data_IF_268785101499
#
_entry.id   IF_268785101499
#
_cell.length_a   1.000
_cell.length_b   1.000
_cell.length_c   1.000
_cell.angle_alpha   90.00
_cell.angle_beta   90.00
_cell.angle_gamma   90.00
#
_symmetry.space_group_name_H-M   'P 1'
#
loop_
_entity.id
_entity.type
_entity.pdbx_description
1 polymer ?
2 polymer ?
3 non-polymer ?
4 non-polymer ?
5 water ?
#
# COMPACT_ATOMS: atom_id res chain seq x y z
N UNK A 8 21.68 -12.83 0.18
CA UNK A 8 20.51 -13.69 0.12
C UNK A 8 19.18 -12.96 -0.17
N UNK A 9 19.17 -11.62 -0.19
CA UNK A 9 17.95 -10.87 -0.49
C UNK A 9 17.47 -11.20 -1.90
N UNK A 10 16.15 -11.26 -2.10
CA UNK A 10 15.64 -11.51 -3.43
C UNK A 10 16.00 -10.39 -4.39
N UNK A 11 16.08 -9.14 -3.93
CA UNK A 11 16.41 -8.07 -4.85
C UNK A 11 17.77 -8.31 -5.49
N UNK A 12 18.70 -8.86 -4.72
CA UNK A 12 20.01 -9.18 -5.29
C UNK A 12 19.99 -10.44 -6.14
N UNK A 13 19.15 -11.41 -5.81
CA UNK A 13 19.05 -12.56 -6.70
C UNK A 13 18.43 -12.16 -8.02
N UNK A 14 17.57 -11.16 -8.02
CA UNK A 14 16.87 -10.73 -9.20
C UNK A 14 17.69 -9.85 -10.10
N UNK A 15 18.64 -9.05 -9.58
CA UNK A 15 19.30 -8.00 -10.36
C UNK A 15 20.80 -8.02 -10.04
N UNK A 16 21.67 -7.92 -11.01
CA UNK A 16 23.10 -7.91 -10.73
C UNK A 16 23.50 -6.56 -10.12
N UNK A 17 24.73 -6.55 -9.62
CA UNK A 17 25.21 -5.35 -8.94
C UNK A 17 25.05 -4.07 -9.76
N UNK A 18 25.50 -4.09 -11.02
CA UNK A 18 25.50 -2.85 -11.79
C UNK A 18 24.09 -2.30 -11.96
N UNK A 19 23.10 -3.18 -12.21
CA UNK A 19 21.70 -2.75 -12.26
C UNK A 19 21.29 -2.09 -10.95
N UNK A 20 21.61 -2.76 -9.84
CA UNK A 20 21.22 -2.20 -8.54
C UNK A 20 21.87 -0.86 -8.28
N UNK A 21 23.17 -0.75 -8.59
CA UNK A 21 23.87 0.52 -8.43
C UNK A 21 23.23 1.64 -9.25
N UNK A 22 22.92 1.35 -10.50
CA UNK A 22 22.33 2.37 -11.35
C UNK A 22 20.97 2.78 -10.84
N UNK A 23 20.18 1.82 -10.35
CA UNK A 23 18.92 2.19 -9.70
C UNK A 23 19.11 3.06 -8.43
N UNK A 24 20.01 2.63 -7.52
CA UNK A 24 20.24 3.42 -6.30
C UNK A 24 20.76 4.80 -6.64
N UNK A 25 21.72 4.88 -7.56
CA UNK A 25 22.23 6.19 -7.97
C UNK A 25 21.12 7.10 -8.48
N UNK A 26 20.27 6.55 -9.34
CA UNK A 26 19.19 7.30 -9.97
C UNK A 26 18.20 7.75 -8.90
N UNK A 27 17.91 6.88 -7.95
CA UNK A 27 16.96 7.24 -6.89
C UNK A 27 17.52 8.30 -5.95
N UNK A 28 18.82 8.22 -5.63
CA UNK A 28 19.40 9.23 -4.74
C UNK A 28 19.46 10.57 -5.44
N UNK A 29 19.61 10.60 -6.74
CA UNK A 29 19.60 11.85 -7.46
C UNK A 29 18.18 12.42 -7.61
N UNK A 30 17.19 11.55 -7.86
CA UNK A 30 15.81 12.02 -8.01
C UNK A 30 15.17 12.43 -6.68
N UNK A 31 15.46 11.72 -5.60
CA UNK A 31 14.88 11.98 -4.28
C UNK A 31 16.01 12.20 -3.27
N UNK A 32 16.70 13.34 -3.36
CA UNK A 32 17.95 13.52 -2.58
C UNK A 32 17.73 13.64 -1.06
N UNK A 33 16.54 13.95 -0.62
CA UNK A 33 16.27 13.97 0.80
C UNK A 33 15.76 12.65 1.36
N UNK A 34 15.76 11.61 0.54
CA UNK A 34 15.32 10.29 0.99
C UNK A 34 16.49 9.34 0.84
N UNK A 35 16.47 8.27 1.63
CA UNK A 35 17.46 7.21 1.43
C UNK A 35 16.72 5.95 1.00
N UNK A 36 17.24 5.23 0.02
CA UNK A 36 16.57 4.02 -0.46
C UNK A 36 16.93 2.81 0.39
N UNK A 37 15.90 2.05 0.74
CA UNK A 37 16.02 0.93 1.64
C UNK A 37 15.24 -0.25 1.05
N UNK A 38 15.90 -1.41 0.98
CA UNK A 38 15.31 -2.67 0.52
C UNK A 38 14.94 -3.42 1.79
N UNK A 39 13.67 -3.82 1.94
CA UNK A 39 13.15 -4.48 3.14
C UNK A 39 12.61 -5.83 2.69
N UNK A 40 13.15 -6.89 3.27
CA UNK A 40 12.77 -8.27 2.87
C UNK A 40 12.78 -9.16 4.11
N UNK A 41 12.14 -10.29 4.02
CA UNK A 41 12.22 -11.28 5.10
C UNK A 41 13.62 -11.83 5.27
N UNK A 42 13.99 -12.08 6.52
CA UNK A 42 15.22 -12.72 6.85
C UNK A 42 15.12 -14.19 6.44
N UNK A 43 16.26 -14.87 6.26
CA UNK A 43 16.24 -16.32 6.02
C UNK A 43 15.49 -17.02 7.14
N UNK A 44 14.65 -17.96 6.74
CA UNK A 44 13.90 -18.84 7.62
C UNK A 44 12.72 -18.16 8.30
N UNK A 45 12.55 -16.85 8.16
CA UNK A 45 11.50 -16.15 8.88
C UNK A 45 10.10 -16.66 8.64
N UNK A 46 9.29 -16.70 9.72
CA UNK A 46 7.91 -17.17 9.62
C UNK A 46 7.05 -15.93 9.88
N UNK A 47 6.90 -15.11 8.84
CA UNK A 47 6.24 -13.79 8.90
C UNK A 47 5.66 -13.58 7.51
N UNK A 48 4.59 -12.77 7.39
CA UNK A 48 4.05 -12.43 6.07
C UNK A 48 5.04 -11.62 5.25
N UNK A 49 4.81 -11.66 3.93
CA UNK A 49 5.58 -10.85 3.00
C UNK A 49 5.01 -9.44 2.92
N UNK A 50 5.86 -8.49 2.58
CA UNK A 50 5.41 -7.11 2.32
C UNK A 50 4.94 -7.03 0.89
N UNK A 51 4.05 -6.09 0.59
CA UNK A 51 3.63 -5.88 -0.80
C UNK A 51 4.78 -5.35 -1.65
N UNK A 52 5.59 -4.47 -1.08
CA UNK A 52 6.67 -3.77 -1.77
C UNK A 52 7.96 -4.04 -1.00
N UNK A 53 9.08 -4.05 -1.70
CA UNK A 53 10.38 -4.23 -1.04
C UNK A 53 11.27 -2.98 -1.12
N UNK A 54 10.94 -2.00 -1.94
CA UNK A 54 11.79 -0.81 -2.16
C UNK A 54 11.11 0.37 -1.50
N UNK A 55 11.83 0.97 -0.53
CA UNK A 55 11.25 2.11 0.20
C UNK A 55 12.12 3.36 0.09
N UNK A 56 11.46 4.51 -0.02
CA UNK A 56 12.16 5.79 0.07
C UNK A 56 11.90 6.31 1.48
N UNK A 57 12.97 6.38 2.27
CA UNK A 57 12.87 6.66 3.71
C UNK A 57 13.38 8.05 4.01
N UNK A 58 12.58 8.91 4.65
CA UNK A 58 13.11 10.17 5.15
C UNK A 58 14.33 9.98 6.05
N UNK A 59 15.38 10.74 5.78
CA UNK A 59 16.65 10.49 6.45
C UNK A 59 16.55 10.71 7.96
N UNK A 60 15.62 11.57 8.39
CA UNK A 60 15.49 11.84 9.83
C UNK A 60 14.48 10.97 10.55
N UNK A 61 13.91 9.94 9.91
CA UNK A 61 13.09 8.95 10.65
C UNK A 61 13.95 8.28 11.71
N UNK A 62 13.39 8.09 12.90
CA UNK A 62 14.09 7.28 13.88
C UNK A 62 13.87 5.80 13.56
N UNK A 63 14.71 4.96 14.13
CA UNK A 63 14.56 3.51 13.90
C UNK A 63 13.18 3.05 14.36
N UNK A 64 12.73 3.52 15.52
CA UNK A 64 11.41 3.12 15.99
C UNK A 64 10.28 3.58 15.08
N UNK A 65 10.40 4.78 14.52
CA UNK A 65 9.39 5.27 13.60
C UNK A 65 9.36 4.39 12.35
N UNK A 66 10.54 3.99 11.89
CA UNK A 66 10.60 3.08 10.74
C UNK A 66 9.97 1.75 11.09
N UNK A 67 10.25 1.20 12.28
CA UNK A 67 9.65 -0.06 12.68
C UNK A 67 8.13 0.03 12.62
N UNK A 68 7.59 1.11 13.15
CA UNK A 68 6.15 1.31 13.18
C UNK A 68 5.60 1.32 11.78
N UNK A 69 6.24 2.04 10.85
CA UNK A 69 5.68 2.12 9.49
C UNK A 69 5.73 0.77 8.78
N UNK A 70 6.83 0.05 8.91
CA UNK A 70 6.95 -1.28 8.27
C UNK A 70 6.01 -2.27 8.91
N UNK A 71 5.95 -2.31 10.21
CA UNK A 71 5.05 -3.21 10.89
C UNK A 71 3.61 -3.04 10.41
N UNK A 72 3.13 -1.81 10.29
CA UNK A 72 1.77 -1.59 9.80
C UNK A 72 1.56 -2.22 8.40
N UNK A 73 2.58 -2.23 7.53
CA UNK A 73 2.40 -2.76 6.19
C UNK A 73 2.44 -4.28 6.15
N UNK A 74 2.96 -4.92 7.20
CA UNK A 74 3.00 -6.38 7.25
C UNK A 74 1.66 -6.95 7.71
N UNK A 75 0.82 -6.17 8.38
CA UNK A 75 -0.49 -6.63 8.86
C UNK A 75 -0.36 -7.85 9.78
N UNK A 76 0.38 -7.67 10.87
CA UNK A 76 0.47 -8.67 11.91
C UNK A 76 -0.60 -8.42 12.94
N UNK A 77 -0.96 -9.47 13.68
CA UNK A 77 -1.68 -9.25 14.93
C UNK A 77 -0.72 -8.68 15.97
N UNK A 78 -1.24 -7.94 16.95
CA UNK A 78 -0.33 -7.42 17.98
C UNK A 78 0.47 -8.49 18.67
N UNK A 79 -0.05 -9.72 18.76
CA UNK A 79 0.66 -10.74 19.51
C UNK A 79 1.75 -11.42 18.69
N UNK A 80 2.00 -10.94 17.45
CA UNK A 80 3.01 -11.53 16.58
C UNK A 80 4.26 -10.65 16.67
N UNK A 81 5.36 -11.22 17.19
CA UNK A 81 6.53 -10.39 17.39
C UNK A 81 7.24 -10.10 16.07
N UNK A 82 8.05 -9.06 16.06
CA UNK A 82 8.74 -8.61 14.84
C UNK A 82 10.09 -8.02 15.19
N UNK A 83 11.13 -8.43 14.45
CA UNK A 83 12.49 -7.94 14.66
C UNK A 83 13.07 -7.53 13.34
N UNK A 84 13.95 -6.59 13.33
CA UNK A 84 14.63 -6.07 12.15
C UNK A 84 16.13 -6.19 12.33
N UNK A 85 16.83 -6.36 11.24
CA UNK A 85 18.26 -6.64 11.22
C UNK A 85 18.90 -5.81 10.11
N UNK A 86 20.03 -5.20 10.42
CA UNK A 86 20.91 -4.64 9.41
C UNK A 86 22.25 -5.31 9.57
N UNK A 87 22.80 -5.88 8.48
CA UNK A 87 24.01 -6.70 8.59
C UNK A 87 23.91 -7.71 9.73
N UNK A 88 22.74 -8.34 9.84
CA UNK A 88 22.48 -9.51 10.64
C UNK A 88 22.34 -9.17 12.12
N UNK A 89 22.33 -7.89 12.44
CA UNK A 89 22.26 -7.42 13.83
C UNK A 89 21.06 -6.49 14.00
N UNK A 90 20.40 -6.54 15.15
CA UNK A 90 19.32 -5.58 15.37
C UNK A 90 19.95 -4.20 15.51
N UNK A 91 19.50 -3.20 14.78
CA UNK A 91 20.10 -1.85 14.90
C UNK A 91 19.83 -1.18 16.24
N UNK A 92 20.62 -0.20 16.62
CA UNK A 92 20.35 0.52 17.87
C UNK A 92 19.07 1.33 17.69
N UNK A 93 18.26 1.38 18.74
CA UNK A 93 17.01 2.11 18.62
C UNK A 93 17.25 3.61 18.54
N UNK A 94 18.31 4.09 19.18
CA UNK A 94 18.57 5.52 19.25
C UNK A 94 19.24 6.07 18.00
N UNK A 95 19.13 5.39 16.88
CA UNK A 95 19.64 5.89 15.62
C UNK A 95 18.49 6.43 14.77
N UNK A 96 18.88 7.24 13.78
CA UNK A 96 18.01 7.51 12.65
C UNK A 96 18.31 6.62 11.45
N UNK A 97 17.34 6.63 10.54
CA UNK A 97 17.54 5.81 9.34
C UNK A 97 18.61 6.38 8.45
N UNK A 98 18.78 7.70 8.45
CA UNK A 98 19.94 8.26 7.78
C UNK A 98 21.26 7.83 8.39
N UNK A 99 21.32 7.69 9.73
CA UNK A 99 22.55 7.16 10.33
C UNK A 99 22.79 5.72 9.87
N UNK A 100 21.77 4.90 10.00
CA UNK A 100 21.92 3.51 9.51
C UNK A 100 22.38 3.47 8.06
N UNK A 101 21.78 4.32 7.24
CA UNK A 101 22.20 4.38 5.85
C UNK A 101 23.64 4.82 5.72
N UNK A 102 24.02 5.87 6.48
CA UNK A 102 25.39 6.37 6.38
C UNK A 102 26.38 5.26 6.71
N UNK A 103 26.04 4.43 7.70
CA UNK A 103 26.99 3.49 8.26
C UNK A 103 26.93 2.12 7.61
N UNK A 104 25.84 1.79 6.92
CA UNK A 104 25.60 0.43 6.48
C UNK A 104 25.16 0.33 5.04
N UNK A 105 24.99 1.42 4.33
CA UNK A 105 24.59 1.25 2.92
C UNK A 105 25.63 0.46 2.13
N UNK A 106 25.14 -0.28 1.15
CA UNK A 106 26.00 -1.07 0.29
C UNK A 106 26.51 -0.24 -0.90
N UNK A 107 27.39 -0.83 -1.69
CA UNK A 107 27.98 -0.09 -2.79
C UNK A 107 27.00 0.11 -3.95
N UNK A 108 25.82 -0.51 -3.92
CA UNK A 108 24.75 -0.16 -4.82
C UNK A 108 23.87 0.94 -4.35
N UNK A 109 24.25 1.62 -3.27
CA UNK A 109 23.55 2.77 -2.66
C UNK A 109 22.31 2.38 -1.89
N UNK A 110 22.06 1.10 -1.67
CA UNK A 110 20.89 0.70 -0.89
C UNK A 110 21.30 0.30 0.52
N UNK A 111 20.45 0.65 1.49
CA UNK A 111 20.48 -0.01 2.78
C UNK A 111 19.56 -1.23 2.71
N UNK A 112 20.03 -2.35 3.24
CA UNK A 112 19.28 -3.60 3.25
C UNK A 112 18.83 -3.93 4.67
N UNK A 113 17.53 -4.03 4.88
CA UNK A 113 16.94 -4.35 6.17
C UNK A 113 16.17 -5.67 6.03
N UNK A 114 16.49 -6.62 6.89
CA UNK A 114 15.76 -7.88 6.96
C UNK A 114 14.81 -7.87 8.16
N UNK A 115 13.73 -8.61 8.08
CA UNK A 115 12.83 -8.72 9.22
C UNK A 115 12.42 -10.16 9.50
N UNK A 116 12.07 -10.46 10.74
CA UNK A 116 11.80 -11.82 11.15
C UNK A 116 10.86 -11.84 12.35
N UNK A 117 10.24 -12.98 12.57
CA UNK A 117 9.52 -13.21 13.80
C UNK A 117 10.51 -13.43 14.96
N UNK A 118 11.70 -13.92 14.66
CA UNK A 118 12.68 -14.29 15.64
C UNK A 118 13.63 -13.15 15.91
N UNK A 119 14.19 -13.18 17.11
CA UNK A 119 15.08 -12.15 17.58
C UNK A 119 16.52 -12.36 17.16
N UNK A 120 16.86 -13.50 16.58
CA UNK A 120 18.20 -13.76 16.06
C UNK A 120 18.10 -13.95 14.56
N UNK A 121 18.96 -13.25 13.79
CA UNK A 121 18.88 -13.36 12.33
C UNK A 121 19.12 -14.78 11.84
N UNK A 122 18.21 -15.25 11.00
CA UNK A 122 18.41 -16.55 10.40
C UNK A 122 17.97 -17.71 11.26
N UNK A 123 17.40 -17.45 12.43
CA UNK A 123 16.78 -18.50 13.23
C UNK A 123 15.39 -18.79 12.62
N UNK B 8 -2.90 8.87 1.56
CA UNK B 8 -3.72 7.71 1.94
C UNK B 8 -5.22 8.04 1.98
N UNK B 9 -6.05 7.03 1.68
CA UNK B 9 -7.51 7.17 1.72
C UNK B 9 -7.95 7.83 3.05
N UNK B 10 -8.95 8.71 2.96
CA UNK B 10 -9.54 9.29 4.18
C UNK B 10 -10.12 8.21 5.08
N UNK B 11 -10.70 7.16 4.51
CA UNK B 11 -11.27 6.10 5.35
C UNK B 11 -10.20 5.51 6.27
N UNK B 12 -8.97 5.35 5.76
CA UNK B 12 -7.87 4.87 6.62
C UNK B 12 -7.33 5.95 7.53
N UNK B 13 -7.31 7.21 7.10
CA UNK B 13 -6.94 8.23 8.08
C UNK B 13 -7.95 8.31 9.19
N UNK B 14 -9.20 7.96 8.93
CA UNK B 14 -10.32 8.09 9.85
C UNK B 14 -10.40 6.97 10.87
N UNK B 15 -9.87 5.76 10.55
CA UNK B 15 -10.12 4.61 11.38
C UNK B 15 -8.89 3.72 11.32
N UNK B 16 -8.45 3.18 12.44
CA UNK B 16 -7.31 2.26 12.44
C UNK B 16 -7.68 0.95 11.78
N UNK B 17 -6.64 0.19 11.49
CA UNK B 17 -6.81 -1.07 10.74
C UNK B 17 -7.77 -1.99 11.47
N UNK B 18 -7.62 -2.13 12.80
CA UNK B 18 -8.47 -3.07 13.50
C UNK B 18 -9.95 -2.73 13.36
N UNK B 19 -10.26 -1.44 13.45
CA UNK B 19 -11.63 -0.99 13.30
C UNK B 19 -12.13 -1.35 11.93
N UNK B 20 -11.32 -1.01 10.93
CA UNK B 20 -11.72 -1.29 9.54
C UNK B 20 -11.97 -2.76 9.30
N UNK B 21 -11.08 -3.60 9.75
CA UNK B 21 -11.28 -5.05 9.60
C UNK B 21 -12.58 -5.49 10.28
N UNK B 22 -12.86 -5.02 11.49
CA UNK B 22 -14.12 -5.37 12.14
C UNK B 22 -15.33 -4.88 11.31
N UNK B 23 -15.23 -3.70 10.70
CA UNK B 23 -16.37 -3.21 9.93
C UNK B 23 -16.52 -4.04 8.67
N UNK B 24 -15.40 -4.40 8.05
CA UNK B 24 -15.48 -5.19 6.82
C UNK B 24 -16.03 -6.57 7.10
N UNK B 25 -15.57 -7.19 8.17
CA UNK B 25 -16.14 -8.47 8.60
C UNK B 25 -17.64 -8.38 8.85
N UNK B 26 -18.08 -7.36 9.54
CA UNK B 26 -19.49 -7.22 9.86
C UNK B 26 -20.32 -7.01 8.61
N UNK B 27 -19.84 -6.17 7.69
CA UNK B 27 -20.69 -5.89 6.54
C UNK B 27 -20.72 -7.08 5.61
N UNK B 28 -19.66 -7.87 5.57
CA UNK B 28 -19.73 -9.09 4.75
C UNK B 28 -20.70 -10.09 5.34
N UNK B 29 -20.92 -10.09 6.63
CA UNK B 29 -21.90 -11.01 7.22
C UNK B 29 -23.31 -10.47 7.13
N UNK B 30 -23.48 -9.15 7.21
CA UNK B 30 -24.81 -8.56 7.11
C UNK B 30 -25.34 -8.53 5.68
N UNK B 31 -24.45 -8.30 4.69
CA UNK B 31 -24.82 -8.25 3.26
C UNK B 31 -23.93 -9.22 2.50
N UNK B 32 -24.18 -10.52 2.62
CA UNK B 32 -23.27 -11.49 2.01
C UNK B 32 -23.30 -11.52 0.49
N UNK B 33 -24.36 -11.03 -0.15
CA UNK B 33 -24.48 -10.89 -1.60
C UNK B 33 -23.82 -9.62 -2.12
N UNK B 34 -23.07 -8.90 -1.30
CA UNK B 34 -22.42 -7.67 -1.72
C UNK B 34 -20.96 -7.71 -1.32
N UNK B 35 -20.14 -6.93 -2.00
CA UNK B 35 -18.78 -6.73 -1.51
C UNK B 35 -18.58 -5.27 -1.17
N UNK B 36 -17.85 -5.02 -0.12
CA UNK B 36 -17.67 -3.64 0.32
C UNK B 36 -16.51 -2.98 -0.35
N UNK B 37 -16.76 -1.78 -0.86
CA UNK B 37 -15.80 -1.02 -1.65
C UNK B 37 -15.73 0.41 -1.15
N UNK B 38 -14.52 0.87 -0.89
CA UNK B 38 -14.25 2.27 -0.49
C UNK B 38 -13.80 2.99 -1.76
N UNK B 39 -14.45 4.09 -2.09
CA UNK B 39 -14.19 4.83 -3.31
C UNK B 39 -13.86 6.26 -2.91
N UNK B 40 -12.68 6.70 -3.30
CA UNK B 40 -12.24 8.06 -2.97
C UNK B 40 -11.36 8.63 -4.08
N UNK B 41 -11.18 9.94 -4.06
CA UNK B 41 -10.20 10.58 -4.97
C UNK B 41 -8.80 10.03 -4.79
N UNK B 42 -8.09 9.92 -5.89
CA UNK B 42 -6.68 9.57 -5.91
C UNK B 42 -5.85 10.77 -5.44
N UNK B 43 -4.61 10.52 -4.98
CA UNK B 43 -3.72 11.64 -4.67
C UNK B 43 -3.65 12.56 -5.85
N UNK B 44 -3.72 13.87 -5.55
CA UNK B 44 -3.52 14.93 -6.51
C UNK B 44 -4.66 15.09 -7.51
N UNK B 45 -5.71 14.27 -7.46
CA UNK B 45 -6.73 14.36 -8.49
C UNK B 45 -7.47 15.67 -8.46
N UNK B 46 -7.77 16.22 -9.63
CA UNK B 46 -8.52 17.46 -9.76
C UNK B 46 -9.92 17.07 -10.22
N UNK B 47 -10.76 16.61 -9.30
CA UNK B 47 -12.10 16.10 -9.59
C UNK B 47 -12.97 16.43 -8.39
N UNK B 48 -14.29 16.47 -8.53
CA UNK B 48 -15.15 16.63 -7.35
C UNK B 48 -15.08 15.44 -6.40
N UNK B 49 -15.42 15.71 -5.14
CA UNK B 49 -15.59 14.65 -4.16
C UNK B 49 -16.94 13.99 -4.30
N UNK B 50 -17.02 12.73 -3.83
CA UNK B 50 -18.26 11.96 -3.75
C UNK B 50 -18.91 12.25 -2.40
N UNK B 51 -20.25 12.28 -2.38
CA UNK B 51 -20.98 12.41 -1.12
C UNK B 51 -20.63 11.27 -0.16
N UNK B 52 -20.65 10.03 -0.65
CA UNK B 52 -20.42 8.84 0.17
C UNK B 52 -19.21 8.09 -0.35
N UNK B 53 -18.48 7.43 0.56
CA UNK B 53 -17.29 6.70 0.19
C UNK B 53 -17.43 5.19 0.37
N UNK B 54 -18.50 4.70 1.00
CA UNK B 54 -18.63 3.28 1.30
C UNK B 54 -19.75 2.72 0.47
N UNK B 55 -19.40 1.75 -0.40
CA UNK B 55 -20.36 1.16 -1.33
C UNK B 55 -20.50 -0.34 -1.17
N UNK B 56 -21.71 -0.80 -1.21
CA UNK B 56 -22.02 -2.25 -1.27
C UNK B 56 -22.25 -2.60 -2.74
N UNK B 57 -21.37 -3.43 -3.29
CA UNK B 57 -21.33 -3.65 -4.73
C UNK B 57 -21.74 -5.08 -5.04
N UNK B 58 -22.65 -5.30 -5.98
CA UNK B 58 -22.95 -6.67 -6.40
C UNK B 58 -21.71 -7.31 -7.00
N UNK B 59 -21.53 -8.60 -6.73
CA UNK B 59 -20.32 -9.25 -7.21
C UNK B 59 -20.31 -9.34 -8.73
N UNK B 60 -21.47 -9.40 -9.34
CA UNK B 60 -21.52 -9.52 -10.78
C UNK B 60 -21.66 -8.19 -11.50
N UNK B 61 -21.57 -7.08 -10.82
CA UNK B 61 -21.48 -5.80 -11.54
C UNK B 61 -20.17 -5.75 -12.32
N UNK B 62 -20.24 -5.40 -13.62
CA UNK B 62 -18.99 -5.35 -14.34
C UNK B 62 -18.23 -4.06 -14.03
N UNK B 63 -16.96 -4.02 -14.40
CA UNK B 63 -16.15 -2.79 -14.17
C UNK B 63 -16.79 -1.58 -14.84
N UNK B 64 -17.25 -1.72 -16.08
CA UNK B 64 -17.80 -0.55 -16.74
C UNK B 64 -19.15 -0.14 -16.21
N UNK B 65 -19.91 -1.09 -15.67
CA UNK B 65 -21.14 -0.70 -15.01
C UNK B 65 -20.83 0.06 -13.70
N UNK B 66 -19.78 -0.37 -13.00
CA UNK B 66 -19.36 0.34 -11.77
C UNK B 66 -18.92 1.74 -12.15
N UNK B 67 -18.17 1.90 -13.25
CA UNK B 67 -17.72 3.22 -13.65
C UNK B 67 -18.90 4.16 -13.84
N UNK B 68 -19.94 3.70 -14.52
CA UNK B 68 -21.09 4.50 -14.83
C UNK B 68 -21.81 4.88 -13.56
N UNK B 69 -22.01 3.91 -12.68
CA UNK B 69 -22.71 4.21 -11.43
C UNK B 69 -21.95 5.21 -10.56
N UNK B 70 -20.63 5.10 -10.47
CA UNK B 70 -19.91 6.06 -9.63
C UNK B 70 -19.83 7.41 -10.30
N UNK B 71 -19.59 7.43 -11.62
CA UNK B 71 -19.51 8.69 -12.36
C UNK B 71 -20.76 9.53 -12.15
N UNK B 72 -21.95 8.91 -12.18
CA UNK B 72 -23.17 9.67 -12.03
C UNK B 72 -23.26 10.32 -10.66
N UNK B 73 -22.64 9.72 -9.64
CA UNK B 73 -22.67 10.31 -8.29
C UNK B 73 -21.59 11.35 -8.09
N UNK B 74 -20.61 11.46 -9.00
CA UNK B 74 -19.56 12.49 -8.86
C UNK B 74 -20.05 13.85 -9.33
N UNK B 75 -20.94 13.86 -10.32
CA UNK B 75 -21.47 15.08 -10.90
C UNK B 75 -20.35 15.82 -11.63
N UNK B 76 -19.82 15.17 -12.65
CA UNK B 76 -18.87 15.75 -13.58
C UNK B 76 -19.62 16.27 -14.80
N UNK B 77 -18.98 17.16 -15.54
CA UNK B 77 -19.50 17.46 -16.88
C UNK B 77 -19.07 16.37 -17.86
N UNK B 78 -19.84 16.17 -18.92
CA UNK B 78 -19.45 15.20 -19.96
C UNK B 78 -18.07 15.45 -20.54
N UNK B 79 -17.63 16.72 -20.58
CA UNK B 79 -16.29 17.10 -21.03
C UNK B 79 -15.16 16.63 -20.10
N UNK B 80 -15.48 16.12 -18.91
CA UNK B 80 -14.48 15.82 -17.87
C UNK B 80 -14.15 14.34 -17.92
N UNK B 81 -12.88 14.00 -18.14
CA UNK B 81 -12.49 12.60 -18.16
C UNK B 81 -12.38 12.04 -16.76
N UNK B 82 -12.45 10.71 -16.68
CA UNK B 82 -12.46 10.07 -15.36
C UNK B 82 -11.80 8.71 -15.48
N UNK B 83 -10.93 8.36 -14.53
CA UNK B 83 -10.21 7.10 -14.53
C UNK B 83 -10.25 6.53 -13.14
N UNK B 84 -10.23 5.24 -13.03
CA UNK B 84 -10.33 4.50 -11.78
C UNK B 84 -9.12 3.62 -11.60
N UNK B 85 -8.66 3.42 -10.37
CA UNK B 85 -7.46 2.65 -10.11
C UNK B 85 -7.68 1.71 -8.95
N UNK B 86 -7.19 0.49 -9.06
CA UNK B 86 -7.12 -0.43 -7.93
C UNK B 86 -5.65 -0.78 -7.79
N UNK B 87 -5.09 -0.62 -6.61
CA UNK B 87 -3.64 -0.78 -6.45
C UNK B 87 -2.86 -0.01 -7.52
N UNK B 88 -3.24 1.25 -7.72
CA UNK B 88 -2.54 2.21 -8.57
C UNK B 88 -2.61 1.87 -10.06
N UNK B 89 -3.43 0.89 -10.45
CA UNK B 89 -3.53 0.46 -11.85
C UNK B 89 -4.98 0.52 -12.32
N UNK B 90 -5.21 0.92 -13.57
CA UNK B 90 -6.57 0.85 -14.11
C UNK B 90 -6.98 -0.61 -14.23
N UNK B 91 -8.13 -1.01 -13.70
CA UNK B 91 -8.51 -2.43 -13.79
C UNK B 91 -8.90 -2.82 -15.20
N UNK B 92 -8.86 -4.11 -15.51
CA UNK B 92 -9.34 -4.54 -16.84
C UNK B 92 -10.83 -4.30 -16.93
N UNK B 93 -11.28 -3.87 -18.11
CA UNK B 93 -12.69 -3.59 -18.29
C UNK B 93 -13.48 -4.89 -18.28
N UNK B 94 -12.87 -6.01 -18.75
CA UNK B 94 -13.57 -7.34 -18.83
C UNK B 94 -13.78 -8.03 -17.49
N UNK B 95 -13.50 -7.37 -16.39
CA UNK B 95 -13.64 -7.94 -15.06
C UNK B 95 -14.99 -7.59 -14.46
N UNK B 96 -15.37 -8.34 -13.43
CA UNK B 96 -16.48 -7.95 -12.58
C UNK B 96 -15.91 -7.40 -11.29
N UNK B 97 -16.75 -6.66 -10.59
CA UNK B 97 -16.35 -6.09 -9.28
C UNK B 97 -16.08 -7.19 -8.28
N UNK B 98 -16.75 -8.34 -8.40
CA UNK B 98 -16.43 -9.45 -7.52
C UNK B 98 -15.04 -9.99 -7.77
N UNK B 99 -14.65 -10.06 -9.05
CA UNK B 99 -13.31 -10.51 -9.36
C UNK B 99 -12.27 -9.53 -8.82
N UNK B 100 -12.52 -8.24 -9.01
CA UNK B 100 -11.57 -7.26 -8.46
C UNK B 100 -11.45 -7.36 -6.95
N UNK B 101 -12.58 -7.59 -6.26
CA UNK B 101 -12.57 -7.76 -4.82
C UNK B 101 -11.80 -8.99 -4.44
N UNK B 102 -12.10 -10.11 -5.12
CA UNK B 102 -11.42 -11.35 -4.78
C UNK B 102 -9.91 -11.20 -4.92
N UNK B 103 -9.46 -10.48 -5.93
CA UNK B 103 -8.04 -10.44 -6.24
C UNK B 103 -7.30 -9.31 -5.50
N UNK B 104 -8.02 -8.29 -5.05
CA UNK B 104 -7.40 -7.06 -4.57
C UNK B 104 -7.87 -6.54 -3.21
N UNK B 105 -8.88 -7.12 -2.58
CA UNK B 105 -9.30 -6.60 -1.27
C UNK B 105 -8.11 -6.63 -0.30
N UNK B 106 -8.05 -5.61 0.54
CA UNK B 106 -7.01 -5.55 1.55
C UNK B 106 -7.36 -6.44 2.73
N UNK B 107 -6.46 -6.45 3.74
CA UNK B 107 -6.65 -7.30 4.90
C UNK B 107 -7.79 -6.88 5.82
N UNK B 108 -8.36 -5.69 5.65
CA UNK B 108 -9.56 -5.27 6.34
C UNK B 108 -10.85 -5.63 5.66
N UNK B 109 -10.75 -6.43 4.59
CA UNK B 109 -11.89 -6.91 3.79
C UNK B 109 -12.53 -5.85 2.91
N UNK B 110 -11.90 -4.70 2.72
CA UNK B 110 -12.41 -3.74 1.76
C UNK B 110 -11.58 -3.78 0.48
N UNK B 111 -12.25 -3.57 -0.66
CA UNK B 111 -11.56 -3.18 -1.87
C UNK B 111 -11.51 -1.67 -1.91
N UNK B 112 -10.36 -1.12 -2.27
CA UNK B 112 -10.15 0.34 -2.33
C UNK B 112 -10.02 0.75 -3.79
N UNK B 113 -10.88 1.64 -4.24
CA UNK B 113 -10.84 2.18 -5.60
C UNK B 113 -10.60 3.68 -5.51
N UNK B 114 -9.59 4.16 -6.21
CA UNK B 114 -9.34 5.58 -6.34
C UNK B 114 -9.78 6.08 -7.71
N UNK B 115 -10.16 7.32 -7.81
CA UNK B 115 -10.54 7.92 -9.08
C UNK B 115 -9.80 9.23 -9.31
N UNK B 116 -9.61 9.57 -10.57
CA UNK B 116 -8.82 10.73 -10.94
C UNK B 116 -9.29 11.30 -12.26
N UNK B 117 -8.93 12.56 -12.52
CA UNK B 117 -9.10 13.08 -13.87
C UNK B 117 -8.00 12.59 -14.77
N UNK B 118 -6.89 12.14 -14.22
CA UNK B 118 -5.73 11.77 -14.98
C UNK B 118 -5.70 10.25 -15.15
N UNK B 119 -5.07 9.79 -16.25
CA UNK B 119 -4.99 8.37 -16.57
C UNK B 119 -3.84 7.67 -15.86
N UNK B 120 -2.99 8.40 -15.16
CA UNK B 120 -1.89 7.81 -14.41
C UNK B 120 -2.10 8.12 -12.94
N UNK B 121 -2.04 7.09 -12.10
CA UNK B 121 -2.30 7.29 -10.67
C UNK B 121 -1.28 8.21 -10.04
N UNK B 122 -1.76 9.21 -9.32
CA UNK B 122 -0.87 10.08 -8.61
C UNK B 122 -0.36 11.25 -9.42
N UNK B 123 -0.66 11.31 -10.70
CA UNK B 123 -0.35 12.51 -11.46
C UNK B 123 -1.39 13.58 -11.16
N UNK C 6 5.61 0.02 -7.24
CA UNK C 6 7.06 -0.16 -7.26
C UNK C 6 7.75 0.30 -5.94
N UNK C 7 8.03 1.60 -5.84
CA UNK C 7 8.59 2.19 -4.64
C UNK C 7 7.49 2.59 -3.67
N UNK C 8 7.87 2.69 -2.41
CA UNK C 8 6.94 3.20 -1.40
C UNK C 8 7.64 4.37 -0.72
N UNK C 9 7.04 5.56 -0.78
CA UNK C 9 7.54 6.75 -0.11
C UNK C 9 6.94 6.80 1.29
N UNK C 10 7.80 6.71 2.32
CA UNK C 10 7.33 6.73 3.72
C UNK C 10 7.15 8.17 4.21
N UNK C 11 6.10 8.39 5.00
CA UNK C 11 5.84 9.72 5.58
C UNK C 11 6.84 10.07 6.67
N UNK C 12 6.86 11.37 6.98
CA UNK C 12 7.57 11.80 8.18
C UNK C 12 6.58 12.16 9.30
N UNK C 13 6.98 12.04 10.57
CA UNK C 13 6.08 12.41 11.67
C UNK C 13 6.01 13.92 11.78
N UNK C 14 5.06 14.40 12.57
CA UNK C 14 4.78 15.82 12.69
C UNK C 14 4.59 16.22 14.16
N UNK C 15 4.90 17.49 14.46
CA UNK C 15 4.65 18.08 15.80
C UNK C 15 3.19 18.53 15.90
N UNK D 6 -26.05 5.18 5.48
CA UNK D 6 -24.60 5.28 5.55
C UNK D 6 -23.92 4.64 4.31
N UNK D 7 -24.04 3.34 4.21
CA UNK D 7 -23.56 2.66 3.03
C UNK D 7 -24.46 2.97 1.83
N UNK D 8 -23.89 2.87 0.64
CA UNK D 8 -24.66 3.06 -0.59
C UNK D 8 -24.66 1.72 -1.31
N UNK D 9 -25.87 1.18 -1.52
CA UNK D 9 -26.05 -0.10 -2.19
C UNK D 9 -26.19 0.17 -3.68
N UNK D 10 -25.29 -0.43 -4.50
CA UNK D 10 -25.38 -0.19 -5.93
C UNK D 10 -26.22 -1.29 -6.56
N UNK D 11 -26.97 -0.95 -7.60
CA UNK D 11 -27.75 -1.96 -8.33
C UNK D 11 -26.93 -2.76 -9.33
N UNK D 12 -27.49 -3.90 -9.70
CA UNK D 12 -26.95 -4.71 -10.77
C UNK D 12 -28.00 -4.87 -11.85
N UNK D 13 -27.61 -4.85 -13.12
CA UNK D 13 -28.63 -4.89 -14.17
C UNK D 13 -29.23 -6.29 -14.32
N UNK D 14 -30.38 -6.34 -14.99
CA UNK D 14 -31.14 -7.58 -15.16
C UNK D 14 -31.76 -7.67 -16.55
N UNK D 15 -32.04 -8.89 -16.96
CA UNK D 15 -32.74 -9.06 -18.25
C UNK D 15 -34.22 -8.90 -18.14
#
# INVERSE_FOLDING_TARGET
GPTMGSMKFQYKEDHPFEYRKKEGEKIRKKYPDRVPVIVEKAPKARVPDLDKRKYLVPSDLTVGQFYFLIRKRIHLRPEDALFFFVNNTIPPTSATMGQLYEDNHEEDYFLYVAYSDESVYGK
GPTMGSMKFQYKEDHPFEYRKKEGEKIRKKYPDRVPVIVEKAPKARVPDLDKRKYLVPSDLTVGQFYFLIRKRIHLRPEDALFFFVNNTIPPTSATMGQLYEDNHEEDYFLYVAYSDESVYGK
TDLGTDWENLPSPRF
TDLGTDWENLPSPRF
#
